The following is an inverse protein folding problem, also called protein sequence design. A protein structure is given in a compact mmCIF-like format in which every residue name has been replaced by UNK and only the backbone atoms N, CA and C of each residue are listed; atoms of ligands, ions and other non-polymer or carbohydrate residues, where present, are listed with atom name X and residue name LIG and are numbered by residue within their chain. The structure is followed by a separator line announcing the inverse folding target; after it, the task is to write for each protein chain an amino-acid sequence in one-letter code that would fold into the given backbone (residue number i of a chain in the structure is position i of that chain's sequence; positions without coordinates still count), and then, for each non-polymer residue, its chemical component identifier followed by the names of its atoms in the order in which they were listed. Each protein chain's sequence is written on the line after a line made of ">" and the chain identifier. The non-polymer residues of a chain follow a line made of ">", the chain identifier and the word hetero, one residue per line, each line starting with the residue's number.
data_IF_482742503612
#
_entry.id   IF_482742503612
#
_cell.length_a   1.000
_cell.length_b   1.000
_cell.length_c   1.000
_cell.angle_alpha   90.00
_cell.angle_beta   90.00
_cell.angle_gamma   90.00
#
_symmetry.space_group_name_H-M   'P 1'
#
loop_
_entity.id
_entity.type
_entity.pdbx_description
1 polymer ?
#
# COMPACT_ATOMS: atom_id res chain seq x y z
N UNK A 1 -1.43 -1.34 7.30
CA UNK A 1 -0.40 -0.94 7.80
C UNK A 1 -0.48 0.16 8.50
N UNK A 2 0.23 0.56 9.61
CA UNK A 2 0.45 1.70 10.66
C UNK A 2 1.81 2.74 10.12
N UNK A 3 1.83 3.64 9.52
CA UNK A 3 3.10 4.83 9.31
C UNK A 3 2.76 5.50 10.76
N UNK A 4 3.99 5.60 11.80
CA UNK A 4 4.32 6.38 12.76
C UNK A 4 5.22 7.29 12.89
N UNK A 5 4.87 8.86 12.84
CA UNK A 5 5.91 10.25 12.78
C UNK A 5 7.18 9.75 14.21
N UNK A 6 8.51 10.48 14.21
CA UNK A 6 8.80 10.79 15.19
C UNK A 6 8.47 11.79 16.24
N UNK A 7 8.74 11.54 17.02
CA UNK A 7 8.10 12.67 18.53
C UNK A 7 8.61 14.38 18.00
N UNK A 8 9.01 14.24 17.47
CA UNK A 8 9.22 15.89 17.02
C UNK A 8 9.25 16.33 16.10
N UNK A 9 8.76 15.72 14.65
CA UNK A 9 8.02 16.00 13.35
C UNK A 9 7.07 17.62 13.50
N UNK A 10 7.17 18.15 12.67
CA UNK A 10 6.60 19.40 12.54
C UNK A 10 5.37 18.95 11.70
N UNK A 11 4.26 19.61 11.87
CA UNK A 11 2.93 19.43 11.21
C UNK A 11 3.11 20.06 9.84
N UNK A 12 4.09 20.75 9.38
CA UNK A 12 3.93 21.06 7.89
C UNK A 12 4.71 19.54 7.50
N UNK A 13 6.09 19.15 7.69
CA UNK A 13 6.40 17.92 7.41
C UNK A 13 5.29 16.49 7.62
N UNK A 14 4.58 16.65 8.40
CA UNK A 14 3.53 15.57 8.40
C UNK A 14 2.42 15.45 7.28
N UNK A 15 1.61 16.90 6.80
CA UNK A 15 1.01 17.16 5.68
C UNK A 15 1.63 17.13 4.45
N UNK A 16 3.08 17.64 4.25
CA UNK A 16 3.88 17.42 3.16
C UNK A 16 3.57 16.18 2.73
N UNK A 17 3.69 15.00 4.11
CA UNK A 17 3.86 13.68 3.81
C UNK A 17 2.95 13.09 2.93
N UNK A 18 1.99 13.28 4.03
CA UNK A 18 0.27 13.14 3.13
C UNK A 18 0.62 13.42 1.87
N UNK A 19 0.37 14.42 1.59
CA UNK A 19 0.25 15.31 -0.19
C UNK A 19 1.37 14.29 -1.07
N UNK A 20 2.61 14.04 -0.32
CA UNK A 20 3.37 13.30 -1.37
C UNK A 20 2.75 11.84 -1.36
N UNK A 21 2.25 11.03 -0.33
CA UNK A 21 1.44 9.63 -0.32
C UNK A 21 0.26 9.55 -1.25
N UNK A 22 -1.05 10.90 -0.93
CA UNK A 22 -2.34 10.75 -2.11
C UNK A 22 -1.55 11.66 -3.70
N UNK A 23 -0.76 12.02 -3.91
CA UNK A 23 -0.61 12.29 -5.37
C UNK A 23 0.43 11.20 -5.85
N UNK A 24 1.71 10.60 -5.33
CA UNK A 24 1.95 9.62 -5.92
C UNK A 24 1.62 7.72 -5.83
N UNK A 25 0.99 7.58 -5.10
CA UNK A 25 0.19 6.48 -5.11
C UNK A 25 -0.96 6.52 -5.35
N UNK A 26 -1.39 5.98 -6.27
CA UNK A 26 -2.28 5.54 -7.04
C UNK A 26 -3.42 4.46 -5.87
N UNK A 27 -4.52 4.92 -5.61
CA UNK A 27 -5.63 3.89 -4.94
C UNK A 27 -5.03 3.82 -3.35
N UNK A 28 -4.41 4.61 -3.14
CA UNK A 28 -4.11 4.71 -1.54
C UNK A 28 -5.25 4.97 -0.73
N UNK A 29 -5.75 4.44 -0.02
CA UNK A 29 -6.20 4.93 1.48
C UNK A 29 -5.86 4.97 2.67
N UNK A 30 -6.24 6.33 3.66
CA UNK A 30 -5.40 6.38 4.29
C UNK A 30 -6.38 7.21 5.85
N UNK A 31 -6.49 6.84 6.77
CA UNK A 31 -6.77 6.83 8.06
C UNK A 31 -5.87 7.75 8.50
N UNK A 32 -5.97 8.78 9.60
CA UNK A 32 -5.74 9.84 10.19
C UNK A 32 -5.81 9.50 11.47
N UNK A 33 -5.15 9.41 12.27
CA UNK A 33 -5.33 9.06 13.67
C UNK A 33 -4.51 10.27 14.27
N UNK A 34 -4.92 10.56 15.61
CA UNK A 34 -4.03 11.56 16.46
C UNK A 34 -3.85 10.78 18.15
N UNK A 35 -2.65 10.07 18.25
CA UNK A 35 -2.50 9.28 19.22
C UNK A 35 -1.90 10.29 20.89
N UNK A 36 -2.88 10.47 21.50
CA UNK A 36 -2.85 11.39 22.59
C UNK A 36 -1.59 11.35 23.35
N UNK A 37 -1.62 10.10 23.30
CA UNK A 37 -0.38 9.39 24.53
C UNK A 37 0.72 9.89 24.32
N UNK A 38 1.24 9.74 22.90
CA UNK A 38 2.58 10.22 22.29
C UNK A 38 2.84 11.61 21.58
N UNK A 39 1.47 12.04 21.51
CA UNK A 39 1.69 13.19 20.56
C UNK A 39 1.62 12.93 19.59
N UNK A 40 1.66 11.69 18.87
CA UNK A 40 2.04 12.03 17.28
C UNK A 40 0.85 11.18 16.03
N UNK A 41 0.78 12.10 15.27
CA UNK A 41 -0.45 11.35 14.17
C UNK A 41 0.16 10.03 13.71
N UNK A 42 -0.53 9.31 13.40
CA UNK A 42 -0.56 8.05 12.63
C UNK A 42 -1.44 7.78 11.37
N UNK A 43 -0.88 6.99 10.50
CA UNK A 43 -1.79 6.98 9.12
C UNK A 43 -1.68 5.57 9.36
N UNK A 44 -3.10 5.25 9.00
CA UNK A 44 -3.88 3.64 8.75
C UNK A 44 -3.81 3.74 7.43
N UNK A 45 -2.82 3.23 7.10
CA UNK A 45 -2.80 3.34 5.39
C UNK A 45 -2.95 1.55 4.89
N UNK A 46 -3.34 1.62 3.37
CA UNK A 46 -3.93 0.34 2.81
C UNK A 46 -4.26 1.03 1.50
N UNK A 47 -4.87 -0.05 0.57
CA UNK A 47 -5.15 0.31 -0.69
C UNK A 47 -6.45 -0.17 -1.06
N UNK A 48 -6.82 0.38 -2.35
CA UNK A 48 -8.25 0.12 -2.98
C UNK A 48 -8.17 -1.46 -3.19
N UNK A 49 -8.97 -1.86 -3.07
CA UNK A 49 -8.88 -3.53 -3.75
C UNK A 49 -8.02 -3.87 -4.68
N UNK A 50 -8.76 -3.51 -6.10
CA UNK A 50 -8.23 -3.06 -7.13
C UNK A 50 -6.37 -3.37 -7.13
N UNK A 51 -6.05 -1.93 -6.68
CA UNK A 51 -4.23 -1.68 -6.28
C UNK A 51 -3.59 -2.73 -5.45
N UNK A 52 -4.18 -3.48 -4.79
CA UNK A 52 -4.29 -4.71 -4.01
C UNK A 52 -3.98 -5.91 -4.95
N UNK A 53 -5.35 -6.23 -5.88
CA UNK A 53 -4.88 -7.26 -6.93
C UNK A 53 -3.80 -6.91 -7.71
N UNK A 54 -3.64 -5.75 -8.41
CA UNK A 54 -2.19 -5.39 -9.06
C UNK A 54 -0.75 -5.55 -8.36
N UNK A 55 -0.96 -5.56 -6.82
CA UNK A 55 0.52 -5.47 -6.27
C UNK A 55 0.60 -6.67 -6.18
N UNK A 56 -0.52 -7.87 -5.69
CA UNK A 56 -0.46 -9.09 -5.55
C UNK A 56 0.29 -10.03 -6.70
N UNK A 57 -0.41 -9.29 -7.95
CA UNK A 57 0.39 -9.69 -9.23
C UNK A 57 2.06 -9.16 -9.15
N UNK A 58 2.18 -8.51 -9.26
CA UNK A 58 3.50 -7.75 -9.28
C UNK A 58 4.52 -8.24 -7.93
N UNK A 59 4.01 -8.95 -7.10
CA UNK A 59 4.60 -9.43 -6.03
C UNK A 59 4.81 -11.52 -6.12
N UNK A 60 3.66 -11.85 -7.21
CA UNK A 60 3.85 -13.39 -7.85
C UNK A 60 3.30 -14.32 -6.59
N UNK A 61 2.28 -13.40 -6.11
CA UNK A 61 1.55 -14.10 -4.57
C UNK A 61 0.86 -15.61 -5.61
N UNK A 62 0.89 -16.90 -4.79
CA UNK A 62 0.37 -17.87 -4.91
C UNK A 62 -1.51 -17.97 -4.46
N UNK A 63 -2.03 -18.18 -5.47
CA UNK A 63 -3.54 -18.41 -5.40
C UNK A 63 -4.64 -19.41 -5.11
N UNK A 64 -5.41 -20.06 -4.52
CA UNK A 64 -6.30 -21.04 -4.98
C UNK A 64 -6.75 -20.79 -5.90
N UNK A 65 -7.17 -21.54 -7.05
CA UNK A 65 -7.81 -22.07 -8.48
C UNK A 65 -9.42 -22.62 -8.09
N UNK A 66 -10.21 -22.16 -8.60
CA UNK A 66 -11.56 -22.64 -8.69
C UNK A 66 -11.63 -24.26 -8.90
N UNK A 67 -12.44 -25.22 -8.46
CA UNK A 67 -12.32 -26.73 -9.29
C UNK A 67 -12.47 -26.62 -10.38
N UNK A 68 -13.87 -25.77 -10.91
CA UNK A 68 -14.22 -26.16 -12.03
C UNK A 68 -12.83 -26.01 -13.22
N UNK A 69 -11.76 -24.85 -12.88
CA UNK A 69 -10.28 -25.10 -13.89
C UNK A 69 -9.39 -25.76 -13.30
N UNK A 70 -9.92 -27.71 -12.76
CA UNK A 70 -8.29 -28.13 -11.61
C UNK A 70 -8.28 -27.93 -10.50
N UNK A 71 -8.90 -27.18 -10.24
CA UNK A 71 -8.53 -26.38 -8.64
C UNK A 71 -6.47 -26.64 -8.34
N UNK A 72 -6.25 -26.70 -6.87
CA UNK A 72 -4.66 -26.28 -6.74
C UNK A 72 -4.59 -25.10 -6.93
N UNK A 73 -3.20 -24.39 -6.71
CA UNK A 73 -2.52 -23.20 -6.49
C UNK A 73 -1.93 -22.46 -7.69
N UNK A 74 -1.66 -21.43 -8.05
CA UNK A 74 -1.63 -20.75 -9.07
C UNK A 74 -0.78 -19.20 -9.15
N UNK A 75 0.33 -19.24 -9.63
CA UNK A 75 0.95 -17.72 -9.14
C UNK A 75 -0.24 -16.93 -10.00
N UNK A 76 -1.05 -15.78 -9.03
CA UNK A 76 -1.66 -14.96 -9.50
C UNK A 76 -1.40 -13.91 -10.67
N UNK A 77 -2.21 -13.64 -11.82
CA UNK A 77 -2.61 -12.78 -12.48
C UNK A 77 -3.36 -11.90 -12.41
N UNK A 78 -2.97 -10.46 -12.61
CA UNK A 78 -4.18 -9.72 -12.52
C UNK A 78 -5.27 -9.92 -13.64
N UNK A 79 -4.90 -10.12 -14.66
CA UNK A 79 -5.62 -10.26 -16.01
C UNK A 79 -6.38 -11.55 -16.38
N UNK A 80 -6.43 -12.18 -15.21
CA UNK A 80 -6.82 -13.81 -15.08
C UNK A 80 -7.66 -14.03 -13.84
N UNK A 81 -8.44 -12.80 -13.10
CA UNK A 81 -9.37 -13.17 -11.92
C UNK A 81 -10.38 -14.40 -11.88
N UNK A 82 -10.73 -14.42 -13.26
CA UNK A 82 -12.45 -15.31 -13.00
C UNK A 82 -11.49 -16.85 -12.79
N UNK A 83 -10.20 -17.20 -12.97
CA UNK A 83 -10.07 -18.72 -12.17
C UNK A 83 -9.89 -18.49 -10.67
N UNK A 84 -9.44 -17.30 -10.11
CA UNK A 84 -9.24 -17.61 -8.49
C UNK A 84 -10.44 -17.93 -7.84
N UNK A 85 -10.13 -18.53 -6.61
CA UNK A 85 -11.09 -19.01 -6.11
C UNK A 85 -11.14 -17.62 -4.56
N UNK A 86 -12.76 -17.14 -4.53
CA UNK A 86 -12.58 -15.85 -3.74
C UNK A 86 -12.46 -14.76 -4.39
N UNK A 87 -12.13 -14.59 -5.30
CA UNK A 87 -11.30 -13.25 -5.82
C UNK A 87 -12.55 -12.15 -5.91
N UNK A 88 -13.74 -12.60 -5.91
CA UNK A 88 -14.87 -11.27 -5.84
C UNK A 88 -15.43 -10.58 -4.51
N UNK A 89 -14.19 -11.44 -3.35
CA UNK A 89 -14.47 -11.18 -1.98
C UNK A 89 -13.35 -10.35 -1.31
N UNK A 90 -13.51 -8.95 -1.42
CA UNK A 90 -12.51 -8.53 -1.19
C UNK A 90 -11.96 -8.76 0.31
N UNK A 91 -12.96 -8.85 1.46
CA UNK A 91 -12.80 -8.98 2.57
C UNK A 91 -12.02 -10.35 3.07
N UNK A 92 -11.60 -11.39 2.45
CA UNK A 92 -11.35 -12.33 2.78
C UNK A 92 -10.26 -13.40 1.41
N UNK A 93 -10.14 -12.56 -0.08
CA UNK A 93 -9.46 -13.08 -0.54
C UNK A 93 -7.70 -13.00 -0.28
N UNK A 94 -7.73 -12.07 0.29
CA UNK A 94 -6.31 -11.75 0.99
C UNK A 94 -6.35 -12.22 2.38
N UNK A 95 -5.11 -13.22 3.19
CA UNK A 95 -5.15 -13.49 3.88
C UNK A 95 -4.22 -11.65 4.77
N UNK A 96 -4.59 -11.56 5.97
CA UNK A 96 -4.10 -9.99 6.46
C UNK A 96 -2.46 -10.63 6.71
N UNK A 97 -1.39 -11.25 6.40
CA UNK A 97 -0.25 -11.27 5.59
C UNK A 97 0.09 -11.12 4.82
N UNK A 98 -0.70 -11.76 3.30
CA UNK A 98 -0.74 -11.12 2.10
C UNK A 98 -1.09 -9.82 1.69
N UNK A 99 -2.13 -9.00 2.40
CA UNK A 99 -2.47 -7.97 2.43
C UNK A 99 -1.29 -6.92 3.14
N UNK A 100 -0.96 -7.22 3.92
CA UNK A 100 0.38 -6.09 4.39
C UNK A 100 1.31 -6.07 3.38
N UNK A 101 1.90 -7.55 3.47
CA UNK A 101 3.15 -7.53 2.18
C UNK A 101 3.15 -6.72 1.05
N UNK A 102 1.63 -6.79 0.38
CA UNK A 102 1.27 -5.86 -0.82
C UNK A 102 1.29 -4.24 -0.38
N UNK A 103 0.86 -3.88 1.17
CA UNK A 103 0.84 -2.65 1.21
C UNK A 103 2.25 -2.07 1.23
N UNK A 104 2.96 -3.13 2.25
CA UNK A 104 4.38 -2.44 2.32
C UNK A 104 5.10 -2.30 0.72
N UNK A 105 5.05 -3.75 0.10
CA UNK A 105 5.65 -3.50 -1.18
C UNK A 105 5.10 -2.12 -1.68
N UNK A 106 4.11 -1.73 -2.11
CA UNK A 106 3.48 -0.61 -2.49
C UNK A 106 3.95 0.60 -2.18
N UNK A 107 4.04 0.69 -0.88
CA UNK A 107 4.31 2.05 -0.25
C UNK A 107 6.54 2.03 -0.44
N UNK A 108 6.92 0.83 -0.47
CA UNK A 108 8.44 1.32 -1.00
C UNK A 108 8.58 1.06 -2.45
N UNK A 109 7.56 1.20 -3.21
CA UNK A 109 7.67 0.92 -4.44
C UNK A 109 7.35 2.87 -4.75
N UNK A 110 6.80 3.61 -3.97
CA UNK A 110 6.60 5.13 -4.46
C UNK A 110 7.89 5.57 -4.56
N UNK A 111 8.29 6.66 -5.45
CA UNK A 111 9.18 7.42 -5.98
C UNK A 111 8.26 8.70 -6.46
N UNK A 112 9.60 10.02 -6.15
CA UNK A 112 9.65 11.08 -6.29
C UNK A 112 9.48 11.13 -7.64
N UNK A 113 8.42 12.29 -8.16
CA UNK A 113 8.59 12.39 -9.51
C UNK A 113 8.88 13.73 -9.90
N UNK A 114 9.20 14.47 -8.87
CA UNK A 114 9.87 16.16 -9.27
C UNK A 114 11.01 15.96 -7.44
N UNK A 115 11.91 16.86 -8.09
CA UNK A 115 13.24 17.33 -7.10
C UNK A 115 12.12 18.30 -6.24
N UNK A 116 12.44 18.17 -5.05
CA UNK A 116 11.85 19.10 -3.73
C UNK A 116 12.65 18.87 -2.38
N UNK A 117 12.65 19.65 -1.88
CA UNK A 117 13.28 20.02 -0.49
C UNK A 117 12.01 20.52 0.28
N UNK A 118 12.03 19.74 1.69
CA UNK A 118 11.12 19.44 3.12
C UNK A 118 12.48 19.66 4.29
N UNK A 119 12.15 20.39 4.85
CA UNK A 119 12.77 21.12 6.19
C UNK A 119 14.54 20.83 6.14
N UNK A 120 15.31 21.32 4.65
CA UNK A 120 16.59 21.02 4.75
C UNK A 120 16.96 19.67 4.06
N UNK A 121 15.98 18.62 3.82
CA UNK A 121 16.20 17.47 3.37
C UNK A 121 15.65 17.85 1.18
N UNK A 122 16.70 17.12 0.64
CA UNK A 122 16.41 17.33 -0.71
C UNK A 122 16.08 16.11 -1.00
N UNK A 123 15.17 15.90 -1.83
CA UNK A 123 14.38 14.68 -2.82
C UNK A 123 14.69 14.39 -3.96
N UNK A 124 15.55 13.93 -4.51
CA UNK A 124 15.63 13.71 -6.02
C UNK A 124 14.15 12.82 -6.66
N UNK A 125 14.62 12.84 -8.06
CA UNK A 125 13.68 12.19 -8.70
C UNK A 125 14.36 10.44 -8.81
N UNK A 126 13.41 9.90 -8.45
CA UNK A 126 13.56 8.32 -8.74
C UNK A 126 13.95 7.50 -7.57
N UNK A 127 14.12 8.30 -6.35
CA UNK A 127 14.34 8.33 -5.50
C UNK A 127 12.68 7.68 -4.59
N UNK A 128 13.43 6.53 -3.40
CA UNK A 128 12.28 5.93 -2.75
C UNK A 128 11.61 7.37 -2.08
N UNK A 129 10.60 7.85 -1.92
CA UNK A 129 9.76 8.63 -0.65
C UNK A 129 10.12 8.22 0.82
#
# INVERSE_FOLDING_TARGET
>A
VLLTFPSRVDDYTVIWFLEQLLQLAPGIRISIKYHFTTGVYGFYVTFTYERLLKGADELQLEKPIKQEFGGGYKIFFFDELEFYEGVEDEDTFFTSQERQSIVQYLLYSIKIVHQQEISGVEFKIDQPL
#
